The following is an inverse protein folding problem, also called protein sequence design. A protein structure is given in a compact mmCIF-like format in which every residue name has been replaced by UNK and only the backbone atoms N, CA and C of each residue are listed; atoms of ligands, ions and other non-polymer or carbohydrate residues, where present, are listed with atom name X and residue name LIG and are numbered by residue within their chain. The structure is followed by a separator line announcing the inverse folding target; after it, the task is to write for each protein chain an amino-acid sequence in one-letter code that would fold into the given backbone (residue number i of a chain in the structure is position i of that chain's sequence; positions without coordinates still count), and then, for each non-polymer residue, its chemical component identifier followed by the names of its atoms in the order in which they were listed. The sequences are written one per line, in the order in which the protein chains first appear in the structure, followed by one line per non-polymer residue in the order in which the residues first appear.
data_IF_796960964303
#
_entry.id   IF_796960964303
#
_cell.length_a   1.000
_cell.length_b   1.000
_cell.length_c   1.000
_cell.angle_alpha   90.00
_cell.angle_beta   90.00
_cell.angle_gamma   90.00
#
_symmetry.space_group_name_H-M   'P 1'
#
loop_
_entity.id
_entity.type
_entity.pdbx_description
1 polymer ?
#
# COMPACT_ATOMS: atom_id res chain seq x y z
N UNK A 1 -0.22 -34.64 -10.34
CA UNK A 1 0.93 -34.41 -9.82
C UNK A 1 1.53 -33.44 -9.12
N UNK A 2 1.65 -32.79 -8.48
CA UNK A 2 2.44 -31.31 -7.51
C UNK A 2 3.69 -31.91 -7.82
N UNK A 3 3.99 -30.60 -9.33
CA UNK A 3 5.27 -30.27 -9.46
C UNK A 3 5.51 -29.01 -8.02
N UNK A 4 7.00 -29.69 -7.80
CA UNK A 4 7.41 -28.84 -6.39
C UNK A 4 8.14 -27.64 -7.33
N UNK A 5 7.88 -26.58 -6.70
CA UNK A 5 8.18 -25.16 -6.97
C UNK A 5 9.94 -25.07 -6.29
N UNK A 6 10.83 -25.30 -7.06
CA UNK A 6 12.06 -24.92 -6.65
C UNK A 6 12.30 -23.68 -6.69
N UNK A 7 12.89 -23.00 -5.32
CA UNK A 7 12.89 -21.66 -5.35
C UNK A 7 14.70 -21.50 -4.06
N UNK A 8 15.20 -20.21 -4.64
CA UNK A 8 16.70 -19.92 -4.28
C UNK A 8 16.81 -20.05 -2.86
N UNK A 9 17.52 -20.30 -2.17
CA UNK A 9 18.13 -20.50 -0.63
C UNK A 9 17.86 -18.84 -0.06
N UNK A 10 18.32 -17.54 -0.49
CA UNK A 10 18.06 -16.77 -0.48
C UNK A 10 16.64 -16.21 -0.27
N UNK A 11 15.77 -16.54 -1.39
CA UNK A 11 14.44 -16.20 -1.84
C UNK A 11 13.63 -16.68 -0.28
N UNK A 12 14.28 -18.13 -0.16
CA UNK A 12 13.51 -19.51 0.79
C UNK A 12 14.10 -18.84 2.38
N UNK A 13 14.86 -17.65 2.90
CA UNK A 13 15.06 -16.93 3.83
C UNK A 13 15.11 -15.79 3.85
N UNK A 14 14.64 -15.22 2.83
CA UNK A 14 13.60 -13.94 2.99
C UNK A 14 12.02 -13.94 3.10
N UNK A 15 11.71 -14.95 2.84
CA UNK A 15 10.23 -15.71 3.41
C UNK A 15 10.24 -16.26 4.19
N UNK A 16 10.82 -17.10 5.07
CA UNK A 16 11.45 -17.50 6.70
C UNK A 16 11.30 -16.35 7.55
N UNK A 17 12.00 -15.29 6.92
CA UNK A 17 12.24 -13.97 8.10
C UNK A 17 10.70 -13.12 8.09
N UNK A 18 10.11 -13.08 6.88
CA UNK A 18 9.22 -12.24 6.69
C UNK A 18 7.92 -13.08 7.90
N UNK A 19 8.04 -14.31 7.44
CA UNK A 19 7.02 -15.16 8.58
C UNK A 19 7.27 -15.11 10.03
N UNK A 20 8.90 -15.10 10.33
CA UNK A 20 9.21 -14.82 12.02
C UNK A 20 8.91 -13.19 12.13
N UNK A 21 8.77 -12.24 11.30
CA UNK A 21 8.05 -11.13 11.92
C UNK A 21 6.67 -11.07 12.08
N UNK A 22 6.07 -11.93 11.76
CA UNK A 22 4.40 -11.80 11.42
C UNK A 22 4.18 -13.25 13.03
N UNK A 23 5.61 -13.12 13.54
CA UNK A 23 5.05 -14.61 14.30
C UNK A 23 4.24 -16.07 13.83
N UNK A 24 4.86 -15.83 12.71
CA UNK A 24 3.66 -17.52 12.11
C UNK A 24 5.05 -18.13 11.43
N UNK A 25 5.14 -19.17 11.27
CA UNK A 25 5.27 -20.64 10.39
C UNK A 25 5.33 -20.22 9.00
N UNK A 26 6.20 -20.61 7.95
CA UNK A 26 5.78 -20.15 5.98
C UNK A 26 4.63 -20.67 5.65
N UNK A 27 4.43 -22.51 6.07
CA UNK A 27 2.78 -22.60 5.68
C UNK A 27 1.92 -21.56 6.66
N UNK A 28 1.88 -20.94 7.67
CA UNK A 28 0.95 -20.38 8.00
C UNK A 28 1.15 -18.64 7.44
N UNK A 29 1.95 -18.13 6.81
CA UNK A 29 2.14 -17.24 6.60
C UNK A 29 1.27 -17.44 5.08
N UNK A 30 1.61 -18.31 4.11
CA UNK A 30 1.59 -18.57 2.82
C UNK A 30 -0.01 -19.35 2.90
N UNK A 31 -0.71 -19.98 3.87
CA UNK A 31 -2.03 -20.24 4.07
C UNK A 31 -2.59 -19.05 3.83
N UNK A 32 -2.49 -17.82 5.03
CA UNK A 32 -3.05 -16.79 4.94
C UNK A 32 -2.92 -15.82 3.92
N UNK A 33 -2.02 -15.72 3.28
CA UNK A 33 -1.96 -14.87 2.13
C UNK A 33 -2.88 -16.07 1.06
N UNK A 34 -2.93 -16.88 1.14
CA UNK A 34 -3.83 -17.67 0.05
C UNK A 34 -5.59 -17.62 0.21
N UNK A 35 -5.92 -16.74 1.47
CA UNK A 35 -7.11 -17.11 2.63
C UNK A 35 -7.51 -15.15 1.75
N UNK A 36 -6.42 -14.78 1.90
CA UNK A 36 -6.60 -13.35 1.78
C UNK A 36 -6.52 -12.26 2.89
N UNK A 37 -5.90 -13.32 4.01
CA UNK A 37 -6.08 -12.69 5.62
C UNK A 37 -4.66 -12.00 5.70
N UNK A 38 -3.59 -11.85 4.87
CA UNK A 38 -2.81 -11.28 4.64
C UNK A 38 -2.93 -11.00 2.76
N UNK A 39 -2.59 -9.72 2.72
CA UNK A 39 -1.94 -9.26 1.09
C UNK A 39 -0.51 -9.09 0.70
N UNK A 40 0.32 -9.48 -0.08
CA UNK A 40 1.37 -8.68 -0.60
C UNK A 40 0.96 -7.78 -1.53
N UNK A 41 1.50 -6.30 -1.21
CA UNK A 41 1.42 -5.54 -2.01
C UNK A 41 2.12 -4.45 -2.10
N UNK A 42 2.44 -3.86 -3.16
CA UNK A 42 3.97 -2.68 -4.18
C UNK A 42 3.32 -1.60 -2.57
N UNK A 43 4.57 -1.43 -2.32
CA UNK A 43 4.53 -0.54 -1.53
C UNK A 43 4.19 1.15 -2.24
N UNK A 44 4.56 1.45 -3.30
CA UNK A 44 4.09 2.79 -4.22
C UNK A 44 2.39 2.33 -4.60
N UNK A 45 1.90 1.38 -4.36
CA UNK A 45 0.02 1.20 -4.53
C UNK A 45 -0.13 1.06 -3.96
N UNK A 46 0.22 0.71 -2.35
CA UNK A 46 0.02 1.12 -1.21
C UNK A 46 -0.08 2.99 -0.73
N UNK A 47 0.76 3.39 -1.20
CA UNK A 47 0.67 4.77 -1.20
C UNK A 47 -0.58 5.96 -1.80
N UNK A 48 -0.46 5.42 -3.13
CA UNK A 48 -1.51 5.73 -4.27
C UNK A 48 -2.60 5.79 -3.32
N UNK A 49 -3.08 4.22 -2.60
CA UNK A 49 -4.40 4.36 -1.97
C UNK A 49 -4.29 5.05 -0.72
N UNK A 50 -3.37 4.83 -0.29
CA UNK A 50 -3.66 6.04 1.04
C UNK A 50 -3.65 7.11 0.94
N UNK A 51 -2.95 7.96 -0.45
CA UNK A 51 -3.16 9.19 -0.84
C UNK A 51 -4.72 9.47 -1.36
N UNK A 52 -4.80 8.73 -1.83
CA UNK A 52 -6.70 8.81 -2.63
C UNK A 52 -7.55 9.09 -1.45
N UNK A 53 -7.49 7.93 -0.09
CA UNK A 53 -8.28 7.93 0.92
C UNK A 53 -8.09 9.54 1.43
N UNK A 54 -6.76 9.78 2.05
CA UNK A 54 -6.63 11.10 2.46
C UNK A 54 -7.21 12.17 1.83
N UNK A 55 -7.06 12.54 0.31
CA UNK A 55 -7.42 13.22 -0.45
C UNK A 55 -9.07 13.31 -0.12
N UNK A 56 -9.73 12.31 -0.24
CA UNK A 56 -11.23 12.40 -0.29
C UNK A 56 -11.92 12.76 1.37
N UNK A 57 -10.56 12.07 1.93
CA UNK A 57 -11.01 12.63 3.85
C UNK A 57 -11.09 14.08 4.20
N UNK A 58 -9.73 15.07 3.30
CA UNK A 58 -9.51 16.48 3.15
C UNK A 58 -10.92 16.76 2.37
N UNK A 59 -10.81 16.49 1.31
CA UNK A 59 -12.43 16.67 0.61
C UNK A 59 -13.66 16.79 1.28
N UNK A 60 -13.62 16.07 1.97
CA UNK A 60 -15.13 15.72 2.91
C UNK A 60 -14.83 16.63 4.11
N UNK A 61 -13.98 17.22 4.81
CA UNK A 61 -13.67 18.38 5.66
C UNK A 61 -14.59 19.83 5.56
N UNK A 62 -15.53 20.48 5.83
CA UNK A 62 -16.13 21.53 5.95
C UNK A 62 -15.47 22.79 5.75
N UNK A 63 -13.75 22.47 6.89
CA UNK A 63 -13.08 23.36 6.17
C UNK A 63 -11.97 24.01 4.71
N UNK A 64 -12.31 22.57 4.65
CA UNK A 64 -11.59 22.60 3.25
C UNK A 64 -12.18 22.99 1.91
N UNK A 65 -13.60 23.16 2.11
CA UNK A 65 -14.78 23.35 1.10
C UNK A 65 -14.33 24.62 0.04
N UNK A 66 -13.45 25.36 0.93
CA UNK A 66 -13.50 26.99 0.03
C UNK A 66 -13.20 26.70 -1.51
N UNK A 67 -14.03 26.68 -2.45
CA UNK A 67 -13.01 27.01 -3.82
C UNK A 67 -13.01 28.29 -4.29
N UNK A 68 -11.45 28.67 -4.20
CA UNK A 68 -10.86 29.28 -4.91
C UNK A 68 -10.72 29.82 -6.36
N UNK A 69 -10.61 30.39 -7.61
CA UNK A 69 -10.27 30.44 -8.97
C UNK A 69 -9.55 30.20 -9.45
N UNK A 70 -9.20 29.78 -10.19
CA UNK A 70 -7.67 29.45 -10.81
C UNK A 70 -7.20 31.01 -11.18
N UNK A 71 -7.45 32.22 -11.04
CA UNK A 71 -6.72 33.06 -11.13
C UNK A 71 -6.22 33.40 -9.62
N UNK A 72 -7.44 33.27 -8.74
CA UNK A 72 -6.47 33.54 -7.38
C UNK A 72 -5.26 32.67 -7.05
N UNK A 73 -5.07 31.58 -7.08
CA UNK A 73 -4.32 30.22 -7.18
C UNK A 73 -3.36 30.92 -8.27
N UNK A 74 -3.34 31.46 -9.40
CA UNK A 74 -1.76 31.88 -10.17
C UNK A 74 -1.18 33.09 -9.41
N UNK A 75 -2.29 34.07 -8.93
CA UNK A 75 -2.09 35.24 -8.32
C UNK A 75 -0.69 35.23 -7.37
N UNK A 76 -1.71 34.42 -6.18
CA UNK A 76 -0.97 33.80 -5.05
C UNK A 76 0.66 32.97 -5.53
N UNK A 77 0.82 32.21 -6.02
CA UNK A 77 1.99 31.65 -6.66
C UNK A 77 2.64 31.98 -7.13
N UNK A 78 2.73 33.57 -7.73
CA UNK A 78 3.10 34.81 -8.66
C UNK A 78 3.29 33.97 -10.23
N UNK A 79 2.76 33.32 -10.52
CA UNK A 79 2.21 32.39 -11.89
C UNK A 79 1.53 33.30 -12.62
N UNK A 80 1.78 34.39 -13.33
CA UNK A 80 1.14 35.16 -14.74
C UNK A 80 0.49 34.18 -15.54
#
# INVERSE_FOLDING_TARGET
MINPLTISPEIATAIETVAQQFNLSVPELLERISQGKLTVIDPEELEDFLDLKDAIQAENDPENQERVSWEIIKHNLGIN
#
